data_IF_574126141933
#
_entry.id   IF_574126141933
#
_cell.length_a   1.000
_cell.length_b   1.000
_cell.length_c   1.000
_cell.angle_alpha   90.00
_cell.angle_beta   90.00
_cell.angle_gamma   90.00
#
_symmetry.space_group_name_H-M   'P 1'
#
loop_
_entity.id
_entity.type
_entity.pdbx_description
1 polymer ?
#
# COMPACT_ATOMS: atom_id res chain seq x y z
N UNK A 1 -20.96 0.94 -17.52
CA UNK A 1 -20.51 2.05 -17.80
C UNK A 1 -20.70 3.48 -16.71
N UNK A 2 -22.55 3.36 -17.25
CA UNK A 2 -23.04 4.09 -16.21
C UNK A 2 -22.91 3.88 -14.99
N UNK A 3 -23.30 2.43 -14.43
CA UNK A 3 -23.46 2.40 -12.80
C UNK A 3 -22.05 2.56 -12.53
N UNK A 4 -21.17 2.33 -12.64
CA UNK A 4 -19.59 2.74 -12.31
C UNK A 4 -19.36 3.91 -12.13
N UNK A 5 -20.19 5.59 -13.41
CA UNK A 5 -19.83 6.70 -12.93
C UNK A 5 -20.77 7.11 -12.20
N UNK A 6 -21.73 6.65 -11.89
CA UNK A 6 -22.79 6.60 -10.89
C UNK A 6 -22.14 6.67 -9.10
N UNK A 7 -21.48 5.58 -9.05
CA UNK A 7 -20.95 4.94 -7.79
C UNK A 7 -19.68 5.58 -7.74
N UNK A 8 -18.56 6.36 -8.62
CA UNK A 8 -17.79 7.14 -8.31
C UNK A 8 -18.54 8.63 -8.04
N UNK A 9 -19.53 9.00 -8.52
CA UNK A 9 -20.18 10.56 -8.17
C UNK A 9 -20.90 10.78 -6.59
N UNK A 10 -21.16 8.90 -6.25
CA UNK A 10 -21.93 8.64 -4.92
C UNK A 10 -20.19 8.91 -4.21
N UNK A 11 -19.25 8.81 -4.03
CA UNK A 11 -17.88 8.90 -3.62
C UNK A 11 -17.73 10.57 -3.38
N UNK A 12 -17.44 10.64 -4.71
CA UNK A 12 -17.18 12.30 -4.60
C UNK A 12 -18.49 13.14 -3.97
N UNK A 13 -19.42 13.01 -4.05
CA UNK A 13 -20.46 13.09 -3.15
C UNK A 13 -20.26 12.84 -1.46
N UNK A 14 -19.45 12.07 -1.09
CA UNK A 14 -19.20 11.37 0.29
C UNK A 14 -20.75 10.86 0.72
N UNK A 15 -21.52 10.49 -0.16
CA UNK A 15 -22.19 9.07 0.12
C UNK A 15 -21.73 8.15 0.41
N UNK A 16 -21.09 7.43 -0.37
CA UNK A 16 -20.42 6.18 -0.08
C UNK A 16 -18.47 6.71 0.12
N UNK A 17 -18.45 6.09 1.52
CA UNK A 17 -17.02 6.50 1.84
C UNK A 17 -15.91 5.82 0.56
N UNK A 18 -14.61 6.54 0.42
CA UNK A 18 -13.49 6.08 -0.17
C UNK A 18 -13.03 4.64 0.32
N UNK A 19 -13.14 4.69 1.68
CA UNK A 19 -12.46 3.45 2.21
C UNK A 19 -13.42 2.27 1.70
N UNK A 20 -14.62 2.37 1.82
CA UNK A 20 -15.19 0.92 1.25
C UNK A 20 -15.28 0.76 -0.10
N UNK A 21 -14.19 1.68 -0.76
CA UNK A 21 -14.09 1.23 -2.33
C UNK A 21 -12.25 0.80 -2.52
N UNK A 22 -11.66 -0.74 -1.92
CA UNK A 22 -10.50 -1.21 -2.04
C UNK A 22 -10.04 -1.04 -3.31
N UNK A 23 -8.45 -0.85 -2.84
CA UNK A 23 -8.05 -1.32 -3.95
C UNK A 23 -8.49 -2.80 -5.24
N UNK A 24 -8.52 -3.48 -4.63
CA UNK A 24 -9.42 -4.68 -4.93
C UNK A 24 -10.69 -4.08 -6.62
N UNK A 25 -11.51 -3.34 -5.77
CA UNK A 25 -12.72 -3.07 -6.74
C UNK A 25 -11.68 -1.87 -7.83
N UNK A 26 -10.84 -0.62 -7.50
CA UNK A 26 -10.42 0.03 -8.00
C UNK A 26 -9.74 -0.70 -9.70
N UNK A 27 -8.70 -1.48 -9.19
CA UNK A 27 -8.12 -2.56 -10.25
C UNK A 27 -9.26 -3.30 -10.94
N UNK A 28 -10.74 -3.90 -10.84
CA UNK A 28 -11.57 -4.12 -11.54
C UNK A 28 -12.46 -2.72 -12.28
N UNK A 29 -12.04 -1.38 -12.07
CA UNK A 29 -12.68 -0.39 -12.19
C UNK A 29 -12.47 -0.05 -13.80
N UNK A 30 -10.63 0.12 -13.22
CA UNK A 30 -9.69 0.42 -14.13
C UNK A 30 -9.65 -0.58 -15.42
N UNK A 31 -9.57 -1.61 -15.42
CA UNK A 31 -9.89 -2.39 -16.32
C UNK A 31 -11.59 -2.30 -17.84
N UNK A 32 -12.16 -1.62 -17.13
CA UNK A 32 -12.94 -1.00 -18.76
C UNK A 32 -12.18 -0.19 -19.37
N UNK A 33 -10.75 0.00 -19.04
CA UNK A 33 -9.92 0.70 -20.09
C UNK A 33 -10.69 2.18 -20.84
N UNK A 34 -11.96 2.78 -19.90
CA UNK A 34 -12.74 3.93 -20.23
C UNK A 34 -12.02 5.01 -19.47
N UNK A 35 -11.55 6.08 -20.70
CA UNK A 35 -10.93 7.28 -20.28
C UNK A 35 -11.64 8.25 -19.23
N UNK A 36 -12.60 7.95 -19.40
CA UNK A 36 -13.78 8.87 -18.55
C UNK A 36 -14.13 8.36 -16.96
N UNK A 37 -14.04 6.87 -16.79
CA UNK A 37 -13.87 6.34 -15.94
C UNK A 37 -12.77 6.55 -14.79
N UNK A 38 -11.15 6.64 -15.59
CA UNK A 38 -10.42 6.58 -14.95
C UNK A 38 -10.09 7.93 -15.23
N UNK A 39 -10.24 9.42 -15.43
CA UNK A 39 -10.33 10.04 -14.96
C UNK A 39 -11.07 10.54 -13.62
N UNK A 40 -12.68 10.12 -13.74
CA UNK A 40 -13.02 10.48 -12.48
C UNK A 40 -12.59 9.56 -11.25
N UNK A 41 -12.09 7.88 -11.38
CA UNK A 41 -11.67 7.36 -10.27
C UNK A 41 -10.27 8.01 -9.64
N UNK A 42 -9.43 8.87 -10.60
CA UNK A 42 -8.46 9.44 -10.45
C UNK A 42 -8.91 10.40 -9.49
N UNK A 43 -9.78 11.29 -9.66
CA UNK A 43 -10.10 11.95 -9.03
C UNK A 43 -10.71 12.60 -7.88
N UNK A 44 -11.36 10.80 -7.53
CA UNK A 44 -12.14 10.74 -6.33
C UNK A 44 -11.41 9.40 -5.29
N UNK A 45 -10.61 8.44 -5.79
CA UNK A 45 -9.63 7.52 -4.83
C UNK A 45 -8.63 7.36 -4.97
N UNK A 46 -7.88 8.29 -5.96
CA UNK A 46 -6.66 8.51 -5.83
C UNK A 46 -5.82 8.60 -7.36
N UNK A 47 -4.54 7.97 -6.86
CA UNK A 47 -3.59 7.78 -7.94
C UNK A 47 -3.50 6.31 -8.59
N UNK A 48 -4.18 6.17 -9.87
CA UNK A 48 -3.81 5.32 -10.70
C UNK A 48 -3.44 4.60 -12.17
N UNK A 49 -2.66 3.67 -11.93
CA UNK A 49 -1.55 3.47 -13.26
C UNK A 49 -1.73 2.35 -13.72
N UNK A 50 -1.00 1.80 -15.07
CA UNK A 50 -1.25 0.70 -15.46
C UNK A 50 -0.10 -0.12 -14.81
N UNK A 51 0.27 -1.28 -14.30
CA UNK A 51 1.44 -1.90 -13.65
C UNK A 51 1.87 -2.14 -15.25
N UNK A 52 3.70 -2.21 -15.17
CA UNK A 52 4.46 -1.87 -16.36
C UNK A 52 5.33 -3.37 -16.94
N UNK A 53 5.17 -3.74 -17.81
CA UNK A 53 5.30 -5.23 -18.78
C UNK A 53 6.40 -5.98 -17.67
N UNK A 54 7.46 -5.27 -17.29
CA UNK A 54 8.38 -6.02 -16.14
C UNK A 54 7.77 -6.89 -15.09
N UNK A 55 7.19 -5.72 -14.58
CA UNK A 55 6.66 -5.94 -12.78
C UNK A 55 5.66 -7.25 -13.25
N UNK A 56 4.85 -6.88 -13.88
CA UNK A 56 3.87 -7.92 -14.12
C UNK A 56 4.40 -9.12 -14.94
N UNK A 57 5.15 -9.28 -15.56
CA UNK A 57 6.52 -10.54 -15.83
C UNK A 57 6.57 -10.99 -14.36
N UNK A 58 7.05 -10.07 -13.34
CA UNK A 58 7.74 -10.51 -12.05
C UNK A 58 6.57 -11.26 -11.38
N UNK A 59 5.31 -10.58 -11.35
CA UNK A 59 4.23 -10.77 -10.74
C UNK A 59 3.58 -12.31 -11.80
N UNK A 60 4.22 -12.54 -12.43
CA UNK A 60 4.16 -13.86 -12.85
C UNK A 60 4.48 -15.16 -12.33
N UNK A 61 5.94 -14.47 -12.32
CA UNK A 61 6.91 -15.57 -12.18
C UNK A 61 6.66 -16.11 -10.53
N UNK A 62 6.52 -14.82 -9.60
CA UNK A 62 5.73 -15.17 -8.24
C UNK A 62 4.72 -15.83 -8.02
N UNK A 63 3.70 -16.11 -8.71
CA UNK A 63 2.34 -17.00 -8.73
C UNK A 63 3.00 -17.94 -9.03
N UNK A 64 3.88 -18.42 -10.08
CA UNK A 64 4.38 -19.62 -10.80
C UNK A 64 5.37 -20.19 -9.79
N UNK A 65 5.89 -19.67 -8.68
CA UNK A 65 6.74 -19.81 -7.65
C UNK A 65 5.99 -20.55 -6.23
N UNK A 66 4.56 -19.53 -5.97
CA UNK A 66 3.62 -19.82 -5.44
C UNK A 66 2.61 -20.43 -5.28
N UNK A 67 3.40 -21.85 -5.57
CA UNK A 67 1.81 -23.23 -5.63
C UNK A 67 1.19 -23.23 -4.64
N UNK A 68 0.05 -23.97 -4.83
CA UNK A 68 -0.73 -24.75 -3.47
C UNK A 68 -0.15 -25.67 -2.82
N UNK A 69 0.35 -26.12 -3.08
CA UNK A 69 1.46 -26.83 -2.69
C UNK A 69 2.36 -26.69 -1.69
N UNK A 70 2.98 -25.38 -2.05
CA UNK A 70 4.62 -24.90 -1.51
C UNK A 70 3.41 -23.97 0.21
N UNK A 71 2.47 -23.37 -0.43
CA UNK A 71 1.88 -22.68 0.77
C UNK A 71 1.46 -23.45 1.26
N UNK A 72 1.02 -24.56 1.44
CA UNK A 72 0.51 -25.68 2.50
C UNK A 72 1.66 -26.10 3.14
N UNK A 73 3.06 -26.26 2.68
CA UNK A 73 3.90 -26.79 3.62
C UNK A 73 5.08 -25.12 3.86
N UNK A 74 4.18 -23.94 3.95
CA UNK A 74 4.71 -22.61 4.19
C UNK A 74 4.88 -22.45 6.20
N UNK A 75 6.11 -21.84 6.26
CA UNK A 75 5.39 -21.66 8.10
C UNK A 75 5.07 -19.91 8.41
N UNK A 76 3.80 -20.19 8.55
CA UNK A 76 3.26 -18.92 9.08
C UNK A 76 3.97 -18.06 10.09
N UNK A 77 5.02 -19.10 11.23
CA UNK A 77 4.97 -18.38 12.09
C UNK A 77 6.32 -17.35 11.54
N UNK A 78 7.42 -17.97 10.55
CA UNK A 78 8.28 -17.32 10.23
C UNK A 78 7.86 -16.26 9.35
N UNK A 79 6.58 -16.40 8.51
CA UNK A 79 6.30 -15.44 7.82
C UNK A 79 5.64 -14.36 8.28
N UNK A 80 5.23 -14.34 9.63
CA UNK A 80 5.13 -13.29 10.65
C UNK A 80 6.47 -12.25 11.33
N UNK A 81 7.40 -13.33 11.49
CA UNK A 81 8.40 -13.02 11.57
C UNK A 81 9.12 -11.61 10.78
N UNK A 82 9.27 -12.18 9.30
CA UNK A 82 9.52 -11.15 8.15
C UNK A 82 8.31 -10.29 7.95
N UNK A 83 7.15 -10.03 8.10
CA UNK A 83 6.39 -9.04 8.12
C UNK A 83 6.73 -7.96 9.90
N UNK A 84 6.65 -8.52 11.11
CA UNK A 84 7.05 -7.40 11.59
C UNK A 84 8.45 -6.82 11.27
N UNK A 85 9.36 -7.72 11.00
CA UNK A 85 10.74 -6.96 10.13
C UNK A 85 10.55 -5.98 9.44
N UNK A 86 9.77 -6.48 8.24
CA UNK A 86 9.14 -5.56 7.14
C UNK A 86 8.31 -4.87 6.64
N UNK A 87 7.15 -5.06 7.63
CA UNK A 87 5.93 -4.34 6.86
C UNK A 87 4.99 -4.06 7.95
N UNK A 88 5.69 -4.78 9.53
CA UNK A 88 4.47 -3.99 10.42
C UNK A 88 5.02 -2.23 10.62
N UNK A 89 6.20 -1.98 10.79
CA UNK A 89 6.50 -0.68 10.81
C UNK A 89 5.39 0.55 10.27
N UNK A 90 4.75 -0.21 9.12
CA UNK A 90 3.71 0.82 8.63
C UNK A 90 2.51 0.38 8.82
N UNK A 91 2.56 -0.64 8.51
CA UNK A 91 0.76 -1.45 8.27
C UNK A 91 0.44 -2.02 9.84
N UNK A 92 -0.72 -2.35 9.53
CA UNK A 92 -1.22 -3.16 10.72
C UNK A 92 -2.10 -3.98 10.19
N UNK A 93 -1.53 -5.38 11.05
CA UNK A 93 -2.47 -6.43 10.72
C UNK A 93 -3.09 -7.55 11.84
N UNK A 94 -4.06 -8.26 11.85
CA UNK A 94 -4.68 -8.51 12.99
C UNK A 94 -4.69 -7.86 14.63
N UNK A 95 -4.68 -6.38 14.03
CA UNK A 95 -4.87 -5.35 15.73
C UNK A 95 -3.12 -5.04 15.75
N UNK A 96 -2.37 -5.56 15.28
CA UNK A 96 -0.82 -5.01 15.48
C UNK A 96 -0.13 -4.17 14.57
N UNK A 97 1.11 -3.37 14.71
CA UNK A 97 1.42 -2.73 13.71
C UNK A 97 1.48 -1.40 13.77
N UNK A 98 1.82 -1.01 12.57
CA UNK A 98 1.96 0.75 12.49
C UNK A 98 0.53 1.03 12.07
N UNK A 99 0.73 2.30 11.36
CA UNK A 99 -0.68 2.91 10.82
C UNK A 99 -0.11 4.22 9.70
N UNK A 100 1.09 3.73 9.42
CA UNK A 100 1.58 5.10 7.92
C UNK A 100 1.14 4.30 6.46
N UNK A 101 1.41 3.19 6.59
CA UNK A 101 -0.22 2.49 5.48
C UNK A 101 -1.12 2.21 5.83
N UNK A 102 -2.46 1.70 4.86
CA UNK A 102 -3.45 1.11 5.36
C UNK A 102 -3.72 -0.18 6.14
N UNK A 103 -4.17 -0.37 6.67
CA UNK A 103 -4.72 -1.94 7.89
C UNK A 103 -5.38 -2.98 6.76
N UNK A 104 -4.17 -4.10 6.75
CA UNK A 104 -4.19 -4.99 5.92
C UNK A 104 -5.31 -5.95 6.73
N UNK A 105 -6.19 -5.93 8.01
CA UNK A 105 -6.74 -7.06 8.31
C UNK A 105 -7.88 -7.33 7.40
N UNK A 106 -8.57 -6.44 6.59
CA UNK A 106 -10.29 -6.57 6.26
C UNK A 106 -9.71 -6.36 4.63
N UNK A 107 -8.12 -5.90 4.20
CA UNK A 107 -8.32 -5.97 2.99
C UNK A 107 -8.26 -7.64 1.99
N UNK A 108 -8.25 -7.74 0.92
CA UNK A 108 -8.33 -8.73 -0.15
C UNK A 108 -7.16 -10.00 -0.23
N UNK A 109 -6.20 -10.06 0.95
CA UNK A 109 -4.81 -10.76 1.52
C UNK A 109 -5.30 -12.01 0.25
N UNK A 110 -6.08 -12.97 0.61
CA UNK A 110 -6.31 -13.95 -0.14
C UNK A 110 -6.19 -14.13 -1.54
N UNK A 111 -6.66 -13.14 -2.27
CA UNK A 111 -6.50 -12.98 -3.42
C UNK A 111 -5.04 -12.55 -4.10
N UNK A 112 -4.21 -13.70 -4.80
CA UNK A 112 -2.72 -13.38 -5.14
C UNK A 112 -2.59 -12.18 -6.11
N UNK A 113 -3.75 -12.25 -6.98
CA UNK A 113 -3.41 -11.19 -7.60
C UNK A 113 -2.81 -9.90 -6.48
N UNK A 114 -4.09 -9.34 -6.07
CA UNK A 114 -4.09 -8.27 -5.18
C UNK A 114 -2.99 -8.24 -4.67
N UNK A 115 -2.54 -9.72 -3.74
CA UNK A 115 -1.42 -9.49 -3.02
C UNK A 115 -0.08 -8.81 -3.38
N UNK A 116 0.63 -9.65 -4.61
CA UNK A 116 1.54 -9.71 -5.38
C UNK A 116 1.52 -8.29 -5.94
N UNK A 117 0.72 -7.55 -6.61
CA UNK A 117 0.48 -6.70 -7.48
C UNK A 117 0.70 -5.21 -6.19
N UNK A 118 0.38 -5.28 -5.31
CA UNK A 118 0.55 -4.34 -4.04
C UNK A 118 2.01 -4.41 -3.66
N UNK A 119 2.50 -5.42 -3.81
CA UNK A 119 3.97 -5.78 -3.53
C UNK A 119 5.30 -5.53 -4.29
N UNK A 120 4.74 -5.69 -5.34
CA UNK A 120 5.47 -5.37 -6.84
C UNK A 120 5.45 -4.24 -7.33
N UNK A 121 4.31 -3.67 -7.44
CA UNK A 121 4.08 -1.96 -8.10
C UNK A 121 3.02 -1.43 -6.65
N UNK A 122 3.86 -1.65 -5.92
CA UNK A 122 3.41 -0.33 -4.68
C UNK A 122 2.60 1.09 -5.06
N UNK A 123 3.02 1.23 -6.06
CA UNK A 123 2.80 2.88 -6.84
C UNK A 123 1.73 3.02 -8.15
N UNK A 124 1.62 1.46 -8.41
CA UNK A 124 0.42 1.06 -9.26
C UNK A 124 -1.20 1.81 -8.69
N UNK A 125 -1.20 1.40 -7.56
CA UNK A 125 -2.95 1.92 -6.90
C UNK A 125 -2.45 2.74 -5.52
N UNK A 126 -2.48 4.05 -5.38
CA UNK A 126 -2.50 5.27 -4.07
C UNK A 126 -3.74 5.83 -4.10
N UNK A 127 -4.20 5.11 -2.69
CA UNK A 127 -5.35 5.84 -2.14
C UNK A 127 -5.11 7.36 -1.93
N UNK A 128 -6.39 8.52 -1.93
CA UNK A 128 -5.92 9.19 -1.48
C UNK A 128 -5.87 9.29 0.50
N UNK A 129 -5.41 10.00 1.29
CA UNK A 129 -4.37 10.04 2.01
C UNK A 129 -3.30 9.54 2.00
N UNK A 130 -3.07 8.38 1.18
CA UNK A 130 -1.48 7.70 1.35
C UNK A 130 -0.44 8.69 0.02
N UNK A 131 -1.12 9.07 -0.89
CA UNK A 131 -0.32 10.04 -1.86
C UNK A 131 1.34 11.15 -1.25
N UNK A 132 2.16 10.65 -1.57
CA UNK A 132 3.30 11.07 -1.60
C UNK A 132 4.08 12.48 -1.68
N UNK A 133 3.59 13.30 -0.85
CA UNK A 133 4.72 14.46 -1.31
C UNK A 133 5.83 14.79 -1.21
N UNK A 134 6.68 15.43 -1.51
CA UNK A 134 8.36 15.91 -2.38
C UNK A 134 8.11 17.70 -1.14
N UNK A 135 8.73 17.84 -0.11
CA UNK A 135 8.85 18.96 0.30
C UNK A 135 10.29 18.83 0.68
N UNK A 136 10.83 20.44 -0.33
CA UNK A 136 11.83 21.15 -0.55
C UNK A 136 11.55 22.42 0.79
N UNK A 137 12.96 22.11 1.64
CA UNK A 137 12.64 23.35 2.64
C UNK A 137 13.79 24.15 2.44
N UNK A 138 13.36 25.47 2.98
CA UNK A 138 14.15 26.57 2.84
C UNK A 138 15.76 26.22 3.37
N UNK A 139 16.41 25.13 4.22
CA UNK A 139 17.58 24.72 4.25
C UNK A 139 18.25 23.91 3.59
N UNK A 140 17.35 24.00 2.49
CA UNK A 140 17.89 22.73 1.49
C UNK A 140 17.85 21.36 1.40
N UNK A 141 16.98 20.70 2.65
CA UNK A 141 16.66 19.70 2.99
C UNK A 141 15.26 19.19 2.00
N UNK A 142 15.24 17.79 1.64
CA UNK A 142 14.50 17.52 0.99
C UNK A 142 13.41 16.16 1.84
N UNK A 143 12.40 16.34 2.26
CA UNK A 143 11.79 15.46 2.80
C UNK A 143 10.13 14.91 1.90
N UNK A 144 10.57 13.25 1.95
CA UNK A 144 9.45 12.50 1.56
C UNK A 144 8.30 12.25 2.64
N UNK A 145 6.55 12.37 2.03
CA UNK A 145 5.85 11.50 2.95
C UNK A 145 4.47 12.08 2.66
N UNK A 146 3.57 11.38 3.42
CA UNK A 146 2.08 11.84 3.68
C UNK A 146 1.55 12.74 4.26
N UNK A 147 1.07 13.60 3.78
CA UNK A 147 0.44 14.73 4.37
C UNK A 147 -0.29 14.41 5.44
N UNK A 148 -0.79 14.69 6.48
CA UNK A 148 -1.45 13.98 8.02
C UNK A 148 -2.75 14.62 7.94
N UNK A 149 -1.60 16.61 8.27
CA UNK A 149 -2.45 17.43 8.35
C UNK A 149 -1.87 18.53 7.75
N UNK A 150 -2.95 19.77 7.30
CA UNK A 150 -2.94 21.22 6.79
C UNK A 150 -3.48 21.89 7.18
N UNK A 151 -2.55 22.43 7.79
CA UNK A 151 -3.07 24.23 8.70
C UNK A 151 -2.57 25.15 7.76
N UNK A 152 -2.61 26.68 7.69
CA UNK A 152 -2.36 27.64 7.65
C UNK A 152 -0.62 28.12 7.47
N UNK A 153 -0.21 27.41 8.86
CA UNK A 153 0.79 27.73 9.61
C UNK A 153 1.50 26.45 9.28
N UNK A 154 1.16 25.29 9.84
CA UNK A 154 1.86 23.98 9.53
C UNK A 154 1.76 22.95 8.91
N UNK A 155 2.24 22.34 8.57
CA UNK A 155 2.33 20.57 7.34
C UNK A 155 2.60 19.86 8.27
N UNK A 156 1.84 19.02 8.96
CA UNK A 156 2.13 17.76 9.38
C UNK A 156 2.60 16.49 8.57
N UNK A 157 3.68 16.32 8.36
CA UNK A 157 4.00 14.65 7.38
C UNK A 157 4.58 13.59 8.20
N UNK A 158 3.93 12.87 7.37
CA UNK A 158 4.21 11.38 7.87
C UNK A 158 5.53 10.67 7.21
N UNK A 159 6.42 10.52 7.23
CA UNK A 159 8.16 10.13 6.35
C UNK A 159 7.81 8.42 6.37
N UNK A 160 8.59 7.47 6.18
CA UNK A 160 9.02 6.32 6.35
C UNK A 160 9.07 5.96 8.07
N UNK A 161 9.72 7.16 8.69
CA UNK A 161 10.66 6.88 10.02
C UNK A 161 9.61 7.46 11.09
N UNK A 162 9.44 8.96 10.69
CA UNK A 162 8.96 9.39 12.10
C UNK A 162 7.47 10.52 11.21
N UNK A 163 7.12 11.15 12.15
CA UNK A 163 5.81 12.30 12.15
C UNK A 163 6.79 13.44 12.30
N UNK A 164 6.79 14.20 11.43
CA UNK A 164 7.25 15.77 11.40
C UNK A 164 6.09 16.92 11.40
N UNK A 165 6.55 18.04 12.47
CA UNK A 165 5.42 19.11 12.07
C UNK A 165 6.16 20.19 11.44
N UNK A 166 6.03 20.93 10.08
CA UNK A 166 6.84 21.77 9.88
C UNK A 166 6.17 22.88 9.82
N UNK A 167 6.81 23.89 10.09
CA UNK A 167 6.14 25.70 9.73
C UNK A 167 6.48 25.86 8.17
N UNK A 168 5.20 26.21 7.69
CA UNK A 168 5.07 26.40 6.09
C UNK A 168 5.84 27.51 5.60
N UNK A 169 6.41 28.18 6.28
CA UNK A 169 7.28 29.86 6.40
C UNK A 169 8.41 28.81 5.65
N UNK A 170 8.69 27.81 6.26
CA UNK A 170 10.12 27.18 5.94
C UNK A 170 10.07 26.09 4.53
N UNK A 171 8.90 26.21 4.11
CA UNK A 171 8.92 25.23 2.70
C UNK A 171 8.91 26.36 1.25
N UNK A 172 10.32 26.26 0.63
CA UNK A 172 9.93 26.29 -0.09
C UNK A 172 9.42 26.13 -1.39
N UNK A 173 9.07 24.36 -1.36
CA UNK A 173 8.31 23.72 -2.40
C UNK A 173 7.36 22.54 -2.07
N UNK A 174 6.57 22.20 -2.23
CA UNK A 174 5.36 20.96 -2.29
C UNK A 174 5.41 20.61 -3.64
N UNK A 175 5.50 19.56 -4.35
CA UNK A 175 5.09 18.46 -4.97
C UNK A 175 4.43 17.34 -4.62
N UNK A 176 3.28 16.60 -5.72
CA UNK A 176 2.66 15.38 -5.56
C UNK A 176 3.54 14.75 -6.06
N UNK A 177 3.79 13.39 -5.78
CA UNK A 177 4.60 12.25 -6.05
C UNK A 177 3.59 11.49 -6.64
N UNK A 178 3.91 10.70 -7.94
CA UNK A 178 3.45 9.31 -8.72
C UNK A 178 3.85 8.32 -7.77
N UNK A 179 4.84 8.09 -6.48
CA UNK A 179 5.47 7.01 -6.01
C UNK A 179 4.57 6.93 -4.61
N UNK A 180 3.99 5.92 -4.31
CA UNK A 180 4.15 5.42 -3.31
C UNK A 180 5.12 5.40 -1.86
N UNK A 181 4.73 5.76 -1.07
CA UNK A 181 5.85 5.23 0.59
C UNK A 181 6.12 4.25 0.65
N UNK A 182 5.41 3.16 0.53
CA UNK A 182 5.75 1.56 0.29
C UNK A 182 6.81 1.65 -0.64
N UNK A 183 7.93 0.77 -0.35
CA UNK A 183 9.20 0.66 -1.23
C UNK A 183 9.04 -0.10 -2.34
N UNK A 184 9.58 -0.25 -3.08
CA UNK A 184 9.70 -1.42 -4.28
C UNK A 184 10.53 -2.63 -4.12
N UNK A 185 10.52 -3.86 -4.45
CA UNK A 185 11.24 -4.84 -4.06
C UNK A 185 11.40 -5.57 -2.78
N UNK A 186 10.26 -5.41 -1.99
CA UNK A 186 9.89 -6.33 -0.83
C UNK A 186 9.92 -7.28 -0.91
N UNK A 187 10.35 -8.64 -2.09
CA UNK A 187 10.44 -9.41 -2.23
C UNK A 187 11.93 -10.07 -2.70
N UNK A 188 12.36 -8.96 -3.05
CA UNK A 188 13.69 -9.47 -4.06
C UNK A 188 15.00 -9.56 -3.27
N UNK A 189 14.96 -9.57 -1.89
CA UNK A 189 15.74 -9.80 -0.68
C UNK A 189 16.26 -11.26 -0.32
N UNK A 190 14.30 -11.51 -0.42
CA UNK A 190 13.68 -13.07 0.07
C UNK A 190 14.08 -14.36 -0.41
N UNK A 191 14.29 -15.28 0.10
CA UNK A 191 14.56 -17.00 -0.65
C UNK A 191 12.89 -17.12 -0.62
N UNK A 192 12.91 -18.16 -1.90
CA UNK A 192 11.75 -18.14 -2.47
C UNK A 192 11.21 -18.67 -1.29
N UNK A 193 11.52 -19.52 0.05
CA UNK A 193 11.23 -20.49 1.21
C UNK A 193 10.32 -18.82 2.23
N UNK A 194 11.07 -18.09 1.96
CA UNK A 194 10.85 -17.23 3.11
C UNK A 194 9.72 -16.43 2.14
N UNK A 195 9.75 -16.00 0.65
CA UNK A 195 8.29 -15.37 0.07
C UNK A 195 7.27 -16.16 0.23
N UNK A 196 7.12 -17.49 0.45
CA UNK A 196 6.22 -18.45 0.46
C UNK A 196 5.55 -18.36 2.38
N UNK A 197 6.53 -18.27 2.85
CA UNK A 197 6.36 -18.33 4.51
C UNK A 197 5.31 -16.70 4.77
N UNK A 198 6.19 -15.69 4.23
CA UNK A 198 5.57 -14.20 4.16
C UNK A 198 4.17 -14.08 3.74
N UNK A 199 4.29 -14.61 2.54
CA UNK A 199 2.81 -14.72 1.22
C UNK A 199 1.50 -15.91 2.75
N UNK A 200 1.84 -17.08 2.93
CA UNK A 200 0.96 -17.81 3.68
C UNK A 200 0.62 -16.99 5.05
N UNK A 201 0.80 -15.91 5.07
CA UNK A 201 1.34 -15.44 6.88
C UNK A 201 0.36 -14.14 6.27
N UNK A 202 0.71 -13.67 5.39
CA UNK A 202 -0.44 -12.69 4.83
C UNK A 202 -1.55 -12.41 4.77
N UNK A 203 -1.37 -13.81 3.60
CA UNK A 203 -3.28 -13.96 3.22
C UNK A 203 -3.89 -15.30 4.01
N UNK A 204 -3.37 -15.24 5.82
CA UNK A 204 -3.79 -16.20 6.62
C UNK A 204 -4.99 -15.44 7.30
N UNK A 205 -6.14 -16.00 7.88
CA UNK A 205 -7.26 -15.47 8.54
C UNK A 205 -7.38 -15.39 9.69
N UNK A 206 -5.99 -15.60 10.30
CA UNK A 206 -6.08 -15.22 11.95
C UNK A 206 -4.58 -15.36 12.28
N UNK A 207 -4.32 -14.08 13.25
CA UNK A 207 -2.66 -14.44 14.13
C UNK A 207 -2.55 -15.26 14.52
N UNK A 208 -1.23 -15.35 14.56
CA UNK A 208 0.24 -16.62 14.64
C UNK A 208 0.93 -16.10 15.97
N UNK A 209 1.34 -17.02 16.78
CA UNK A 209 2.41 -16.18 17.80
C UNK A 209 3.31 -16.34 17.18
N UNK A 210 4.37 -15.07 17.64
CA UNK A 210 6.04 -14.81 17.22
C UNK A 210 6.53 -16.04 17.90
N UNK A 211 7.79 -16.39 17.04
CA UNK A 211 8.69 -17.41 17.51
C UNK A 211 9.09 -16.76 18.67
N UNK A 212 9.95 -17.70 19.91
CA UNK A 212 10.09 -16.84 21.16
C UNK A 212 11.17 -16.00 21.37
N UNK A 213 11.97 -16.42 20.22
CA UNK A 213 13.59 -15.42 19.87
C UNK A 213 12.73 -14.15 19.33
N UNK A 214 11.89 -13.68 18.93
CA UNK A 214 11.32 -12.12 19.03
C UNK A 214 10.28 -11.95 19.78
N UNK A 215 9.53 -12.84 21.21
CA UNK A 215 8.69 -11.95 21.94
C UNK A 215 9.44 -11.31 23.41
N UNK A 216 10.80 -11.69 22.89
CA UNK A 216 11.60 -10.89 24.29
C UNK A 216 11.95 -9.44 23.77
N UNK A 217 11.73 -8.43 22.81
CA UNK A 217 12.35 -7.05 22.69
C UNK A 217 11.01 -6.52 22.84
#
# INVERSE_FOLDING_TARGET
KESVLLLLAAIDKKQVPQEDVSAFHVRQLRNFKDKAVVAKLNQVWGLTRETPEKKRAQIEGYKTLLTAERLQHADRVKGRALYEKTCAKCHRLFGSGGNIGPDLTGSNRTNMDYLLENMVDPSALIPKGYEMVVVALEDGRVLNGNVVRKTDQQLTLQTQTELMVLDRRQIEEMSQSNLSLMPEGQLDKLSEQEIADLIAYLSGHSQVKLPESLESK
#
